data_IF_173030343042
#
_entry.id   IF_173030343042
#
_cell.length_a   1.000
_cell.length_b   1.000
_cell.length_c   1.000
_cell.angle_alpha   90.00
_cell.angle_beta   90.00
_cell.angle_gamma   90.00
#
_symmetry.space_group_name_H-M   'P 1'
#
loop_
_entity.id
_entity.type
_entity.pdbx_description
1 polymer ?
#
# COMPACT_ATOMS: atom_id res chain seq x y z
N UNK A 1 -46.57 -24.07 -35.21
CA UNK A 1 -45.25 -24.17 -34.65
C UNK A 1 -44.12 -22.67 -34.92
N UNK A 2 -44.35 -22.02 -35.54
CA UNK A 2 -43.74 -20.89 -35.90
C UNK A 2 -43.94 -19.57 -34.52
N UNK A 3 -45.02 -19.85 -33.76
CA UNK A 3 -45.51 -18.85 -32.40
C UNK A 3 -45.04 -19.44 -31.16
N UNK A 4 -44.69 -20.66 -30.96
CA UNK A 4 -44.38 -21.29 -30.03
C UNK A 4 -42.83 -21.56 -29.64
N UNK A 5 -41.80 -21.47 -30.85
CA UNK A 5 -40.84 -21.14 -30.79
C UNK A 5 -40.43 -19.66 -30.54
N UNK A 6 -41.23 -18.62 -31.22
CA UNK A 6 -41.30 -17.19 -30.98
C UNK A 6 -41.05 -17.00 -29.62
N UNK A 7 -42.66 -17.38 -28.44
CA UNK A 7 -42.68 -17.49 -27.03
C UNK A 7 -41.63 -18.49 -26.27
N UNK A 8 -41.04 -18.79 -26.55
CA UNK A 8 -39.90 -19.85 -25.87
C UNK A 8 -38.73 -19.34 -26.21
N UNK A 9 -38.13 -18.34 -27.23
CA UNK A 9 -37.23 -17.65 -27.21
C UNK A 9 -37.42 -16.16 -26.44
N UNK A 10 -38.40 -15.44 -26.73
CA UNK A 10 -38.20 -14.29 -25.66
C UNK A 10 -38.41 -14.55 -23.53
N UNK A 11 -39.05 -16.04 -23.65
CA UNK A 11 -39.00 -16.29 -22.46
C UNK A 11 -37.38 -16.48 -21.64
N UNK A 12 -36.95 -17.29 -22.75
CA UNK A 12 -35.36 -17.15 -22.44
C UNK A 12 -34.85 -16.12 -22.16
N UNK A 13 -34.60 -14.63 -22.84
CA UNK A 13 -34.24 -13.84 -22.64
C UNK A 13 -34.66 -12.72 -21.59
N UNK A 14 -36.07 -12.89 -21.11
CA UNK A 14 -36.42 -12.40 -19.75
C UNK A 14 -35.61 -13.07 -18.74
N UNK A 15 -36.04 -14.30 -18.83
CA UNK A 15 -34.48 -15.16 -17.92
C UNK A 15 -33.67 -14.73 -17.64
N UNK A 16 -32.50 -14.15 -18.53
CA UNK A 16 -31.71 -13.94 -18.55
C UNK A 16 -31.07 -12.29 -17.91
N UNK A 17 -32.30 -11.19 -18.08
CA UNK A 17 -32.34 -9.89 -17.89
C UNK A 17 -32.61 -10.25 -16.09
N UNK A 18 -33.42 -10.95 -15.79
CA UNK A 18 -33.73 -11.01 -14.48
C UNK A 18 -32.83 -11.22 -13.31
N UNK A 19 -31.58 -12.08 -13.66
CA UNK A 19 -30.54 -12.49 -13.12
C UNK A 19 -29.26 -11.49 -12.90
N UNK A 20 -29.69 -10.02 -13.48
CA UNK A 20 -29.03 -8.90 -13.63
C UNK A 20 -29.69 -7.41 -12.77
N UNK A 21 -30.32 -7.71 -11.85
CA UNK A 21 -30.75 -6.70 -10.69
C UNK A 21 -30.72 -6.62 -9.59
N UNK A 22 -29.79 -7.84 -8.95
CA UNK A 22 -28.95 -7.89 -7.65
C UNK A 22 -27.79 -7.03 -7.24
N UNK A 23 -28.27 -6.57 -6.38
CA UNK A 23 -27.02 -5.32 -6.32
C UNK A 23 -25.49 -6.21 -5.93
N UNK A 24 -24.88 -5.73 -6.70
CA UNK A 24 -23.32 -6.52 -6.84
C UNK A 24 -22.63 -6.48 -5.33
N UNK A 25 -23.12 -5.30 -4.49
CA UNK A 25 -22.59 -5.48 -2.88
C UNK A 25 -23.20 -6.40 -1.71
N UNK A 26 -24.13 -7.10 -2.15
CA UNK A 26 -24.58 -7.72 -1.07
C UNK A 26 -24.49 -9.35 -1.81
N UNK A 27 -23.99 -9.89 -0.38
CA UNK A 27 -23.48 -11.60 -0.93
C UNK A 27 -24.65 -12.06 -0.30
N UNK A 28 -25.37 -13.39 -0.88
CA UNK A 28 -25.96 -14.03 -0.72
C UNK A 28 -25.30 -15.53 -0.66
N UNK A 29 -25.91 -16.46 0.89
CA UNK A 29 -25.87 -17.84 0.79
C UNK A 29 -26.65 -18.69 0.10
N UNK A 30 -26.42 -19.06 -1.44
CA UNK A 30 -26.76 -19.72 -2.22
C UNK A 30 -27.94 -21.12 -1.98
N UNK A 31 -27.77 -21.68 -0.54
CA UNK A 31 -28.52 -22.56 -0.25
C UNK A 31 -29.83 -21.80 0.23
N UNK A 32 -29.80 -21.08 0.99
CA UNK A 32 -30.97 -20.38 1.95
C UNK A 32 -31.60 -19.22 1.37
N UNK A 33 -30.93 -18.59 0.64
CA UNK A 33 -31.33 -17.30 0.03
C UNK A 33 -31.18 -15.93 0.98
N UNK A 34 -30.57 -16.23 2.20
CA UNK A 34 -30.37 -15.44 2.98
C UNK A 34 -29.22 -14.18 2.59
N UNK A 35 -29.14 -12.73 2.76
CA UNK A 35 -28.48 -12.30 2.95
C UNK A 35 -27.55 -12.27 4.00
N UNK A 36 -25.84 -12.61 3.55
CA UNK A 36 -24.69 -12.88 4.47
C UNK A 36 -24.26 -11.45 4.61
N UNK A 37 -24.97 -10.92 5.92
CA UNK A 37 -24.92 -9.78 6.55
C UNK A 37 -22.71 -10.10 7.16
N UNK A 38 -22.17 -8.92 6.54
CA UNK A 38 -20.46 -8.80 6.70
C UNK A 38 -20.45 -8.57 8.37
N UNK A 39 -19.52 -9.11 9.10
CA UNK A 39 -19.56 -9.28 10.32
C UNK A 39 -18.91 -7.45 10.49
N UNK A 40 -19.76 -7.32 11.79
CA UNK A 40 -18.66 -5.82 12.04
C UNK A 40 -17.35 -5.21 11.79
N UNK A 41 -16.89 -4.63 10.61
CA UNK A 41 -15.60 -4.00 10.68
C UNK A 41 -15.37 -3.46 11.95
N UNK A 42 -14.08 -3.73 12.46
CA UNK A 42 -13.34 -3.58 13.44
C UNK A 42 -13.01 -1.87 13.22
N UNK A 43 -13.62 -1.27 14.39
CA UNK A 43 -13.92 0.52 14.25
C UNK A 43 -12.50 1.12 14.26
N UNK A 44 -11.57 1.75 13.50
CA UNK A 44 -10.70 2.53 13.47
C UNK A 44 -11.08 3.84 14.17
N UNK A 45 -10.29 4.64 14.36
CA UNK A 45 -9.87 5.81 15.37
C UNK A 45 -10.92 6.90 14.26
N UNK A 46 -10.35 6.52 12.88
CA UNK A 46 -11.38 7.12 11.44
C UNK A 46 -12.45 7.36 11.47
N UNK A 47 -12.80 5.96 11.61
CA UNK A 47 -14.39 5.30 11.54
C UNK A 47 -15.26 6.15 12.82
N UNK A 48 -14.85 6.28 13.79
CA UNK A 48 -15.22 7.02 14.86
C UNK A 48 -15.57 8.44 14.70
N UNK A 49 -14.64 9.29 13.78
CA UNK A 49 -14.72 10.27 13.85
C UNK A 49 -15.66 10.54 12.37
N UNK A 50 -15.94 9.91 11.16
CA UNK A 50 -17.13 9.53 10.52
C UNK A 50 -17.99 9.94 11.39
N UNK A 51 -18.47 8.77 11.89
CA UNK A 51 -19.70 8.13 12.50
C UNK A 51 -20.39 9.91 12.90
N UNK A 52 -19.59 10.06 14.24
CA UNK A 52 -19.50 11.73 14.59
C UNK A 52 -19.86 12.43 13.78
N UNK A 53 -19.53 12.65 12.60
CA UNK A 53 -19.60 13.81 11.63
C UNK A 53 -21.00 13.63 10.74
N UNK A 54 -21.08 12.33 10.41
CA UNK A 54 -22.66 12.09 10.17
C UNK A 54 -23.91 12.09 10.85
N UNK A 55 -23.41 12.33 12.26
CA UNK A 55 -24.90 12.41 13.48
C UNK A 55 -24.98 13.99 13.74
N UNK A 56 -23.57 14.83 13.61
CA UNK A 56 -23.80 16.08 13.42
C UNK A 56 -24.38 16.61 12.49
N UNK A 57 -24.18 16.53 11.14
CA UNK A 57 -24.41 16.66 10.13
C UNK A 57 -25.91 16.57 9.90
N UNK A 58 -26.58 15.42 10.16
CA UNK A 58 -27.84 15.00 10.48
C UNK A 58 -28.97 15.69 11.36
N UNK A 59 -28.08 15.63 12.74
CA UNK A 59 -29.05 16.68 13.51
C UNK A 59 -28.87 18.30 13.05
N UNK A 60 -27.91 18.62 12.54
CA UNK A 60 -28.02 20.02 12.06
C UNK A 60 -29.08 20.32 11.31
N UNK A 61 -29.10 19.00 10.06
CA UNK A 61 -30.16 18.94 9.09
C UNK A 61 -31.53 18.91 10.11
N UNK A 62 -32.04 18.53 10.77
CA UNK A 62 -32.95 18.19 11.98
C UNK A 62 -33.38 19.42 12.34
N UNK A 63 -32.47 20.68 12.49
CA UNK A 63 -32.94 21.98 13.56
C UNK A 63 -32.22 23.14 13.08
N UNK A 64 -32.84 23.66 11.65
CA UNK A 64 -32.24 25.17 11.29
C UNK A 64 -32.78 25.66 12.53
N UNK A 65 -32.14 25.83 13.26
CA UNK A 65 -32.14 27.13 14.57
C UNK A 65 -31.17 28.26 13.80
N UNK A 66 -31.68 29.97 13.49
CA UNK A 66 -31.19 30.80 12.78
C UNK A 66 -30.03 31.34 13.70
N UNK A 67 -28.59 31.39 13.35
CA UNK A 67 -27.60 32.22 13.71
C UNK A 67 -27.63 33.28 13.09
N UNK A 68 -28.02 34.27 13.23
CA UNK A 68 -28.05 35.55 12.87
C UNK A 68 -27.10 36.15 14.11
N UNK A 69 -25.20 37.03 13.99
CA UNK A 69 -24.54 37.53 14.85
C UNK A 69 -24.86 38.78 14.24
N UNK A 70 -25.14 39.66 15.56
CA UNK A 70 -25.48 40.94 16.01
C UNK A 70 -24.10 41.34 16.63
N UNK A 71 -23.18 41.91 15.65
CA UNK A 71 -21.62 42.81 17.09
C UNK A 71 -22.05 43.86 17.41
N UNK A 72 -21.92 44.12 18.47
CA UNK A 72 -21.57 45.79 18.92
C UNK A 72 -20.40 45.45 20.07
N UNK A 73 -19.65 46.70 20.46
CA UNK A 73 -18.33 46.37 20.77
C UNK A 73 -18.36 47.43 22.37
N UNK A 74 -17.89 47.29 22.95
CA UNK A 74 -17.31 48.22 24.37
C UNK A 74 -16.82 47.36 25.54
N UNK A 75 -15.97 47.58 26.45
CA UNK A 75 -14.88 48.39 26.66
C UNK A 75 -13.53 47.52 27.48
N UNK A 76 -12.56 48.25 27.26
CA UNK A 76 -11.66 47.36 28.22
C UNK A 76 -11.16 47.73 29.23
N UNK A 77 -11.96 47.40 30.49
CA UNK A 77 -10.88 48.24 31.87
C UNK A 77 -9.59 47.95 31.67
N UNK A 78 -8.93 49.45 32.09
CA UNK A 78 -7.52 48.62 32.34
C UNK A 78 -6.88 48.34 34.15
N UNK A 79 -6.76 47.41 34.20
CA UNK A 79 -5.97 47.25 35.28
C UNK A 79 -4.45 47.73 35.55
N UNK A 80 -4.86 48.48 36.94
CA UNK A 80 -3.33 48.89 37.25
C UNK A 80 -2.88 48.13 37.72
N UNK A 81 -1.29 47.91 37.57
CA UNK A 81 -0.68 46.83 38.45
C UNK A 81 0.65 47.21 39.21
N UNK A 82 1.04 46.75 40.52
CA UNK A 82 1.44 47.26 41.43
C UNK A 82 3.26 46.79 41.44
N UNK A 83 3.96 48.26 41.15
CA UNK A 83 5.87 47.91 40.55
C UNK A 83 6.23 46.58 41.09
N UNK A 84 5.67 46.26 42.20
CA UNK A 84 6.33 44.77 43.05
C UNK A 84 5.78 43.94 42.18
N UNK A 85 4.91 43.88 41.71
CA UNK A 85 4.52 42.03 40.73
C UNK A 85 5.08 42.42 39.22
N UNK A 86 5.10 43.40 38.74
CA UNK A 86 5.72 43.59 37.63
C UNK A 86 7.33 43.07 37.57
N UNK A 87 8.18 43.55 38.55
CA UNK A 87 8.87 43.58 38.99
C UNK A 87 9.68 41.72 39.35
N UNK A 88 8.77 41.12 39.98
CA UNK A 88 8.60 39.67 39.75
C UNK A 88 8.34 38.96 39.14
N UNK A 89 7.88 39.60 37.84
CA UNK A 89 7.52 38.51 36.36
C UNK A 89 8.80 39.04 35.68
N UNK A 90 9.42 40.25 35.93
CA UNK A 90 10.35 40.47 35.03
C UNK A 90 11.51 38.80 35.90
N UNK A 91 11.91 38.97 37.05
CA UNK A 91 12.55 37.86 37.25
C UNK A 91 12.15 36.69 37.07
N UNK A 92 11.49 35.65 37.01
CA UNK A 92 11.28 34.55 36.50
C UNK A 92 11.34 34.62 34.92
N UNK A 93 10.77 35.98 33.84
CA UNK A 93 11.16 35.26 32.72
C UNK A 93 12.45 35.67 32.63
N UNK A 94 13.34 36.28 33.24
CA UNK A 94 14.91 36.38 33.04
C UNK A 94 15.16 35.01 33.43
N UNK A 95 15.06 34.82 34.22
CA UNK A 95 15.49 33.20 34.92
C UNK A 95 14.86 31.79 34.02
N UNK A 96 13.94 31.89 33.81
CA UNK A 96 13.19 31.15 32.26
C UNK A 96 14.12 31.01 31.22
N UNK A 97 14.16 32.59 30.65
CA UNK A 97 15.31 32.50 29.87
C UNK A 97 16.53 32.17 29.85
N UNK A 98 17.16 32.48 30.82
CA UNK A 98 18.34 31.71 30.62
C UNK A 98 18.38 30.60 30.76
N UNK A 99 17.56 29.56 31.64
CA UNK A 99 17.65 28.10 31.60
C UNK A 99 16.98 27.73 30.22
N UNK A 100 16.60 28.33 29.29
CA UNK A 100 16.01 27.69 28.41
C UNK A 100 16.99 28.01 27.35
N UNK A 101 18.01 29.44 27.34
CA UNK A 101 19.12 29.45 26.64
C UNK A 101 20.31 28.45 26.79
N UNK A 102 20.34 27.82 27.74
CA UNK A 102 21.55 27.16 28.38
C UNK A 102 21.14 25.78 27.57
N UNK A 103 20.10 25.54 28.00
CA UNK A 103 19.35 24.05 27.72
C UNK A 103 19.56 23.94 25.60
N UNK A 104 19.39 25.44 25.16
CA UNK A 104 19.79 25.23 23.12
C UNK A 104 20.87 25.28 22.66
N UNK A 105 22.22 26.38 23.86
CA UNK A 105 22.85 25.68 23.71
C UNK A 105 23.79 24.08 23.84
N UNK A 106 23.81 23.56 24.71
CA UNK A 106 23.93 22.43 24.91
C UNK A 106 23.27 21.33 23.85
N UNK A 107 21.93 21.58 23.38
CA UNK A 107 21.66 20.40 22.43
C UNK A 107 22.38 21.02 21.24
N UNK A 108 22.95 22.08 20.58
CA UNK A 108 23.70 22.62 19.95
C UNK A 108 24.86 21.77 19.71
N UNK A 109 25.51 21.93 20.78
CA UNK A 109 27.18 21.10 20.75
C UNK A 109 27.04 19.60 20.60
N UNK A 110 26.24 19.36 20.27
CA UNK A 110 26.56 17.53 20.42
C UNK A 110 26.27 16.93 18.66
N UNK A 111 25.75 17.87 17.90
CA UNK A 111 26.01 17.50 16.13
C UNK A 111 27.69 18.12 15.85
N UNK A 112 28.05 17.24 16.09
CA UNK A 112 29.78 17.52 15.04
C UNK A 112 29.51 17.58 13.61
N UNK A 113 30.01 18.76 12.74
CA UNK A 113 29.39 19.08 11.44
C UNK A 113 29.76 18.04 10.66
N UNK A 114 29.07 17.02 10.30
CA UNK A 114 29.70 16.42 8.67
C UNK A 114 29.88 17.21 7.73
N UNK A 115 31.12 16.90 7.58
CA UNK A 115 31.79 17.42 6.34
C UNK A 115 31.53 17.17 4.76
N UNK A 116 30.02 17.21 4.66
CA UNK A 116 29.61 17.12 2.72
C UNK A 116 30.66 17.67 2.01
N UNK A 117 31.73 16.84 1.91
CA UNK A 117 32.64 17.02 0.66
C UNK A 117 32.10 16.70 -0.50
N UNK A 118 31.64 18.00 -1.37
CA UNK A 118 30.85 17.66 -2.68
C UNK A 118 31.86 17.19 -4.16
N UNK A 119 32.41 16.24 -3.98
CA UNK A 119 32.96 15.40 -5.12
C UNK A 119 32.11 15.38 -6.45
N UNK A 120 32.59 16.40 -7.81
CA UNK A 120 31.91 15.38 -9.01
C UNK A 120 31.94 14.68 -9.48
N UNK A 121 30.53 13.58 -9.24
CA UNK A 121 30.85 12.74 -10.41
C UNK A 121 31.18 12.19 -11.26
N UNK A 122 32.43 11.34 -10.94
CA UNK A 122 33.06 11.05 -12.20
C UNK A 122 32.33 9.91 -13.19
N UNK A 123 31.76 10.66 -14.80
CA UNK A 123 31.43 9.85 -15.66
C UNK A 123 31.84 8.70 -16.69
N UNK A 124 32.93 8.37 -15.78
CA UNK A 124 33.76 6.77 -15.67
C UNK A 124 33.05 5.70 -15.14
N UNK A 125 32.47 6.03 -13.71
CA UNK A 125 31.37 5.40 -13.54
C UNK A 125 30.16 4.86 -13.51
N UNK A 126 30.02 5.05 -14.55
CA UNK A 126 28.84 4.12 -14.83
C UNK A 126 28.58 3.05 -14.74
N UNK A 127 28.16 2.34 -13.80
CA UNK A 127 27.89 0.92 -13.39
C UNK A 127 26.85 1.00 -13.58
N UNK A 128 26.50 0.05 -14.63
CA UNK A 128 25.38 -0.76 -15.12
C UNK A 128 24.85 -1.97 -14.43
N UNK A 129 24.61 -1.28 -13.28
CA UNK A 129 24.33 -2.06 -11.92
C UNK A 129 23.08 -1.12 -10.74
N UNK A 130 22.38 -0.12 -11.94
CA UNK A 130 20.86 0.03 -10.97
C UNK A 130 19.69 -1.13 -11.52
N UNK A 131 19.96 -1.60 -10.16
CA UNK A 131 18.48 -2.68 -10.10
C UNK A 131 17.18 -2.00 -10.03
N UNK A 132 16.37 -2.59 -10.96
CA UNK A 132 14.58 -1.82 -11.11
C UNK A 132 13.94 -2.38 -10.01
N UNK A 133 13.83 -1.65 -8.89
CA UNK A 133 12.41 -2.54 -7.85
C UNK A 133 11.38 -2.47 -8.42
N UNK A 134 10.80 -3.83 -7.92
CA UNK A 134 9.42 -3.79 -8.26
C UNK A 134 8.81 -4.86 -7.37
N UNK A 135 7.72 -4.56 -6.85
CA UNK A 135 6.45 -5.68 -6.31
C UNK A 135 5.59 -6.27 -6.85
N UNK A 136 5.87 -7.57 -7.01
CA UNK A 136 4.90 -7.96 -7.63
C UNK A 136 3.98 -9.04 -6.67
N UNK A 137 3.96 -8.63 -5.08
CA UNK A 137 3.32 -8.97 -4.75
C UNK A 137 3.73 -8.62 -3.59
N UNK A 138 2.55 -8.76 -2.36
CA UNK A 138 3.16 -7.90 -0.93
C UNK A 138 3.98 -8.40 -0.42
N UNK A 139 4.10 -9.81 -0.57
CA UNK A 139 5.68 -10.38 0.32
C UNK A 139 6.42 -10.72 -0.69
N UNK A 140 6.62 -10.42 -1.44
CA UNK A 140 7.80 -10.47 -2.86
C UNK A 140 8.08 -9.87 -4.02
N UNK A 141 9.21 -9.20 -3.17
CA UNK A 141 9.91 -7.94 -3.83
C UNK A 141 10.62 -8.30 -5.27
N UNK A 142 11.09 -7.57 -6.52
CA UNK A 142 11.64 -8.45 -7.63
C UNK A 142 12.38 -7.28 -7.91
N UNK A 143 14.08 -7.12 -7.90
CA UNK A 143 15.03 -6.14 -8.21
C UNK A 143 15.50 -6.56 -9.25
N UNK A 144 15.38 -6.01 -10.23
CA UNK A 144 16.33 -7.01 -11.75
C UNK A 144 17.05 -5.44 -12.90
N UNK A 145 17.50 -6.13 -13.41
CA UNK A 145 18.33 -5.45 -14.84
C UNK A 145 18.46 -6.79 -15.80
N UNK A 146 18.95 -6.13 -16.83
CA UNK A 146 19.45 -6.82 -18.20
C UNK A 146 19.76 -8.45 -17.96
N UNK A 147 20.90 -7.97 -16.75
CA UNK A 147 21.56 -9.03 -16.50
C UNK A 147 21.81 -9.91 -15.49
N UNK A 148 21.18 -9.66 -14.58
CA UNK A 148 20.18 -10.08 -12.79
C UNK A 148 19.06 -9.98 -13.03
N UNK A 149 18.33 -10.93 -12.33
CA UNK A 149 16.92 -10.80 -11.79
C UNK A 149 17.09 -11.44 -10.08
N UNK A 150 16.94 -10.37 -8.91
CA UNK A 150 16.40 -10.71 -7.37
C UNK A 150 15.44 -11.21 -6.97
N UNK A 151 14.91 -12.39 -6.44
CA UNK A 151 13.40 -12.52 -5.84
C UNK A 151 13.79 -12.48 -4.44
N UNK A 152 13.56 -11.43 -3.65
CA UNK A 152 13.40 -11.63 -1.98
C UNK A 152 12.19 -11.83 -1.36
N UNK A 153 12.13 -13.08 -0.94
CA UNK A 153 10.68 -13.50 -0.15
C UNK A 153 11.32 -14.41 0.72
N UNK A 154 10.18 -14.32 2.00
CA UNK A 154 10.65 -14.91 3.41
C UNK A 154 10.24 -16.35 2.87
N UNK A 155 9.56 -16.66 2.23
CA UNK A 155 8.36 -17.81 1.97
C UNK A 155 9.75 -19.03 1.44
N UNK A 156 9.91 -20.29 1.69
CA UNK A 156 10.52 -21.37 1.28
C UNK A 156 10.46 -21.98 -0.09
N UNK A 157 11.29 -21.89 -0.77
CA UNK A 157 11.54 -22.89 -2.19
C UNK A 157 10.82 -24.41 -2.00
N UNK A 158 9.94 -24.59 -2.70
CA UNK A 158 9.06 -26.34 -2.78
C UNK A 158 9.82 -26.39 -3.65
N UNK A 159 10.03 -26.29 -5.07
CA UNK A 159 10.15 -26.76 -6.58
C UNK A 159 11.03 -25.77 -7.07
N UNK A 160 11.97 -26.09 -7.66
CA UNK A 160 12.28 -25.16 -9.05
C UNK A 160 12.23 -26.00 -10.65
N UNK A 161 12.24 -25.70 -11.38
CA UNK A 161 11.96 -26.15 -12.60
C UNK A 161 11.80 -25.64 -13.82
N UNK A 162 12.18 -25.95 -15.13
CA UNK A 162 12.18 -25.32 -16.09
C UNK A 162 12.19 -25.84 -17.54
N UNK A 163 10.95 -24.89 -18.16
CA UNK A 163 9.82 -25.66 -19.22
C UNK A 163 10.90 -24.59 -20.56
N UNK A 164 11.98 -25.62 -20.78
CA UNK A 164 12.76 -25.22 -22.16
C UNK A 164 11.65 -24.94 -23.45
N UNK A 165 10.85 -25.58 -23.99
CA UNK A 165 10.43 -24.98 -24.98
C UNK A 165 9.65 -23.64 -25.14
N UNK A 166 9.43 -22.92 -23.41
CA UNK A 166 8.55 -22.20 -23.66
C UNK A 166 9.66 -20.64 -23.16
N UNK A 167 11.26 -21.41 -22.71
CA UNK A 167 11.96 -20.53 -22.02
C UNK A 167 11.30 -19.58 -20.79
N UNK A 168 10.88 -20.38 -20.04
CA UNK A 168 10.00 -20.45 -19.06
C UNK A 168 11.18 -20.96 -17.86
N UNK A 169 11.65 -20.30 -16.69
CA UNK A 169 11.62 -20.91 -15.14
C UNK A 169 10.62 -20.82 -14.29
N UNK A 170 9.88 -21.80 -13.72
CA UNK A 170 8.84 -22.17 -12.54
C UNK A 170 9.97 -22.54 -11.36
N UNK A 171 9.14 -21.24 -10.17
CA UNK A 171 9.61 -21.27 -8.87
C UNK A 171 8.53 -21.81 -8.19
N UNK A 172 8.19 -22.63 -6.89
CA UNK A 172 6.83 -23.00 -6.31
C UNK A 172 7.78 -22.91 -4.71
N UNK A 173 6.70 -21.77 -4.37
CA UNK A 173 6.88 -21.46 -2.70
C UNK A 173 5.92 -22.28 -1.91
N UNK A 174 6.57 -22.56 -0.95
CA UNK A 174 5.53 -23.13 0.49
C UNK A 174 4.65 -22.03 0.78
N UNK A 175 3.55 -22.42 1.12
CA UNK A 175 2.33 -21.20 1.29
C UNK A 175 0.95 -21.21 1.39
N UNK A 176 0.00 -21.14 1.71
CA UNK A 176 -1.00 -21.10 1.98
C UNK A 176 -1.59 -19.16 1.87
N UNK A 177 -1.17 -18.68 0.62
CA UNK A 177 -1.37 -17.25 0.41
C UNK A 177 -2.47 -17.38 -0.53
N UNK A 178 -3.46 -16.07 -0.40
CA UNK A 178 -4.46 -15.84 -1.07
C UNK A 178 -4.60 -14.50 -1.83
N UNK A 179 -3.87 -14.33 -3.21
CA UNK A 179 -3.95 -13.65 -4.28
C UNK A 179 -4.51 -13.79 -5.37
N UNK A 180 -4.38 -12.71 -6.10
CA UNK A 180 -4.96 -13.24 -7.35
C UNK A 180 -3.99 -13.23 -8.45
N UNK A 181 -3.58 -14.09 -9.42
CA UNK A 181 -2.54 -14.35 -10.32
C UNK A 181 -2.72 -12.93 -11.36
N UNK A 182 -1.54 -12.84 -11.64
CA UNK A 182 -1.29 -11.62 -12.39
C UNK A 182 0.29 -11.82 -13.22
N UNK A 183 0.45 -10.86 -14.37
CA UNK A 183 1.06 -11.05 -15.36
C UNK A 183 2.30 -9.45 -15.12
N UNK A 184 3.28 -9.52 -14.81
CA UNK A 184 4.22 -8.09 -15.05
C UNK A 184 5.11 -8.16 -15.75
N UNK A 185 5.17 -7.53 -16.99
CA UNK A 185 6.03 -7.23 -17.91
C UNK A 185 7.08 -6.54 -17.20
N UNK A 186 8.33 -7.03 -17.68
CA UNK A 186 9.73 -6.34 -17.46
C UNK A 186 10.30 -5.66 -18.57
N UNK A 187 11.01 -4.56 -18.09
CA UNK A 187 11.53 -3.92 -19.11
C UNK A 187 12.76 -3.90 -19.08
N UNK A 188 13.06 -5.40 -19.33
CA UNK A 188 15.01 -5.89 -19.65
C UNK A 188 14.60 -7.01 -20.90
N UNK A 189 16.30 -6.81 -21.74
CA UNK A 189 16.75 -7.89 -22.65
C UNK A 189 16.48 -9.23 -22.19
N UNK A 190 16.96 -9.44 -21.19
CA UNK A 190 16.72 -11.31 -20.74
C UNK A 190 15.64 -11.66 -20.11
N UNK A 191 14.90 -10.29 -19.53
CA UNK A 191 13.64 -11.24 -18.36
C UNK A 191 12.86 -10.65 -19.06
N UNK A 192 11.86 -11.09 -20.17
CA UNK A 192 10.59 -10.55 -20.31
C UNK A 192 9.15 -10.17 -19.33
N UNK A 193 9.01 -11.25 -18.68
CA UNK A 193 8.07 -10.77 -17.73
C UNK A 193 8.02 -12.19 -16.33
N UNK A 194 6.98 -11.82 -15.38
CA UNK A 194 6.92 -12.58 -13.89
C UNK A 194 5.67 -12.74 -13.95
N UNK A 195 5.20 -13.59 -13.94
CA UNK A 195 3.95 -14.51 -13.73
C UNK A 195 3.53 -14.79 -12.70
N UNK A 196 2.51 -14.61 -11.24
CA UNK A 196 2.44 -15.01 -10.51
C UNK A 196 0.79 -16.11 -10.05
N UNK A 197 1.33 -16.86 -10.06
CA UNK A 197 0.17 -18.32 -9.90
C UNK A 197 0.18 -18.75 -7.99
N UNK A 198 -1.75 -18.10 -8.09
CA UNK A 198 -2.39 -18.89 -6.78
C UNK A 198 -2.84 -20.28 -6.95
N UNK A 199 -1.98 -21.10 -5.92
CA UNK A 199 -2.68 -22.56 -5.90
C UNK A 199 -2.47 -23.00 -4.06
N UNK A 200 -3.14 -22.06 -3.94
CA UNK A 200 -3.61 -22.00 -1.87
C UNK A 200 -4.45 -23.54 -1.80
N UNK A 201 -5.05 -24.22 -2.77
CA UNK A 201 -5.64 -25.45 -2.10
C UNK A 201 -4.79 -26.36 -2.34
N UNK A 202 -3.63 -26.74 -3.08
CA UNK A 202 -2.48 -27.65 -2.66
C UNK A 202 -1.55 -27.15 -1.81
N UNK A 203 -1.63 -25.63 -1.66
CA UNK A 203 -0.67 -24.99 -0.21
C UNK A 203 0.95 -24.59 -0.57
N UNK A 204 0.55 -23.91 -1.97
CA UNK A 204 2.27 -23.58 -2.75
C UNK A 204 1.18 -22.42 -3.47
N UNK A 205 2.39 -21.33 -4.08
CA UNK A 205 2.07 -20.49 -4.96
C UNK A 205 3.48 -20.10 -5.74
N UNK A 206 3.03 -20.15 -7.10
CA UNK A 206 4.24 -20.10 -7.99
C UNK A 206 4.31 -19.06 -8.78
N UNK A 207 5.93 -18.57 -9.07
CA UNK A 207 6.28 -17.99 -9.79
C UNK A 207 6.52 -18.12 -11.18
N UNK A 208 6.22 -17.98 -12.11
CA UNK A 208 7.29 -18.34 -13.43
C UNK A 208 7.76 -17.18 -14.00
N UNK A 209 8.87 -16.76 -14.55
CA UNK A 209 9.75 -16.28 -15.30
C UNK A 209 9.82 -16.52 -16.42
N UNK A 210 9.41 -15.49 -17.34
CA UNK A 210 9.93 -15.69 -18.72
C UNK A 210 11.07 -14.85 -19.66
N UNK A 211 11.55 -15.84 -19.99
CA UNK A 211 13.36 -15.48 -20.36
C UNK A 211 13.32 -15.73 -21.65
N UNK A 212 13.91 -14.51 -22.08
CA UNK A 212 14.56 -14.21 -23.83
C UNK A 212 15.15 -15.59 -24.07
N UNK A 213 15.89 -16.69 -23.63
CA UNK A 213 16.74 -17.37 -23.69
C UNK A 213 16.30 -18.68 -23.38
N UNK A 214 17.20 -19.66 -23.78
CA UNK A 214 16.90 -21.27 -23.11
C UNK A 214 16.94 -21.20 -21.58
N UNK A 215 16.24 -21.41 -20.62
CA UNK A 215 16.86 -22.06 -19.32
C UNK A 215 18.59 -22.29 -18.51
N UNK A 216 19.03 -23.17 -19.70
CA UNK A 216 20.25 -23.21 -19.41
C UNK A 216 21.11 -22.13 -19.57
N UNK A 217 20.96 -21.21 -20.13
CA UNK A 217 21.74 -19.98 -20.34
C UNK A 217 22.12 -18.93 -19.41
N UNK A 218 21.16 -19.39 -18.11
CA UNK A 218 21.08 -18.88 -16.97
C UNK A 218 21.71 -19.64 -15.46
N UNK A 219 22.24 -18.58 -14.66
CA UNK A 219 22.69 -19.34 -13.90
C UNK A 219 21.51 -19.04 -12.24
N UNK A 220 21.45 -19.89 -11.46
CA UNK A 220 20.26 -20.09 -10.46
C UNK A 220 20.98 -20.67 -9.16
N UNK A 221 21.12 -19.03 -8.43
CA UNK A 221 21.68 -19.18 -7.07
C UNK A 221 20.29 -18.76 -5.72
N UNK A 222 20.08 -19.73 -4.71
CA UNK A 222 19.39 -19.50 -3.60
C UNK A 222 20.22 -19.71 -2.70
N UNK A 223 19.72 -18.37 -1.94
CA UNK A 223 20.80 -18.39 -0.12
C UNK A 223 19.34 -17.94 0.38
N UNK A 224 18.57 -18.35 1.20
CA UNK A 224 17.95 -17.96 2.54
C UNK A 224 17.06 -17.41 2.21
N UNK A 225 17.04 -15.74 1.94
CA UNK A 225 15.82 -15.43 1.63
C UNK A 225 15.80 -14.89 0.03
N UNK A 226 16.90 -14.72 -0.83
CA UNK A 226 17.13 -14.20 -2.15
C UNK A 226 17.30 -15.06 -3.02
N UNK A 227 16.41 -15.48 -3.75
CA UNK A 227 17.15 -15.86 -5.44
C UNK A 227 17.69 -15.15 -6.21
N UNK A 228 18.70 -16.02 -6.61
CA UNK A 228 19.74 -14.93 -7.77
C UNK A 228 19.31 -16.03 -9.64
N UNK A 229 19.24 -14.80 -10.32
CA UNK A 229 19.39 -15.51 -11.36
C UNK A 229 19.97 -14.75 -12.45
N UNK A 230 20.99 -15.11 -13.13
CA UNK A 230 21.92 -13.93 -13.86
C UNK A 230 22.25 -14.88 -15.14
N UNK A 231 22.14 -14.42 -15.88
CA UNK A 231 22.33 -14.69 -17.10
C UNK A 231 24.22 -14.97 -17.27
N UNK A 232 24.50 -15.72 -17.98
CA UNK A 232 25.67 -16.50 -18.51
C UNK A 232 26.50 -15.65 -19.49
#
# INVERSE_FOLDING_TARGET
MRTLLLSTTIAAFLSISLQARENPFILYEEKTGKVIESPPKVKNVTDLEEEQFIRDYQNKLKNPEQESEQRAPAQVQEKSYSKKEVDSLMLKTKYEAEQKAKALVKKELTKEPEQVVYVKPRADAATDETLISKNILPFIKVDYNDNKLLIATQDAVSKKFSINNENKLVIDFKGKKNFTANKHSLNSANFKAISTGNHAANGFYRIVIELASKPSSYNFDYNDSIISITKK
#
